data_IF_816919820762
#
_entry.id   IF_816919820762
#
_cell.length_a   1.000
_cell.length_b   1.000
_cell.length_c   1.000
_cell.angle_alpha   90.00
_cell.angle_beta   90.00
_cell.angle_gamma   90.00
#
_symmetry.space_group_name_H-M   'P 1'
#
loop_
_entity.id
_entity.type
_entity.pdbx_description
1 polymer ?
#
# COMPACT_ATOMS: atom_id res chain seq x y z
N UNK A 1 48.80 -51.93 -0.86
CA UNK A 1 48.19 -51.19 -2.16
C UNK A 1 47.01 -50.34 -1.66
N UNK A 2 47.39 -48.89 -1.08
CA UNK A 2 46.05 -47.90 -0.97
C UNK A 2 45.64 -47.02 -2.04
N UNK A 3 44.32 -47.62 -2.54
CA UNK A 3 43.70 -46.82 -3.57
C UNK A 3 43.45 -45.09 -3.09
N UNK A 4 44.27 -44.32 -3.74
CA UNK A 4 44.12 -43.23 -3.26
C UNK A 4 42.82 -41.91 -3.92
N UNK A 5 41.67 -41.90 -3.33
CA UNK A 5 40.17 -41.70 -3.21
C UNK A 5 40.24 -40.26 -4.44
N UNK A 6 39.62 -40.74 -5.86
CA UNK A 6 39.46 -40.17 -7.05
C UNK A 6 39.09 -38.53 -6.66
N UNK A 7 39.63 -37.31 -6.85
CA UNK A 7 39.11 -36.17 -6.52
C UNK A 7 37.42 -35.64 -6.86
N UNK A 8 37.08 -35.31 -5.94
CA UNK A 8 35.11 -34.80 -6.24
C UNK A 8 35.02 -34.36 -7.19
N UNK A 9 34.53 -33.95 -8.45
CA UNK A 9 34.07 -33.77 -9.54
C UNK A 9 33.69 -32.29 -9.35
N UNK A 10 34.80 -31.00 -9.36
CA UNK A 10 34.60 -29.72 -8.87
C UNK A 10 33.13 -29.55 -10.08
N UNK A 11 31.94 -29.72 -9.36
CA UNK A 11 30.50 -29.18 -10.29
C UNK A 11 30.70 -27.29 -9.79
N UNK A 12 31.62 -27.09 -11.70
CA UNK A 12 30.95 -25.73 -11.59
C UNK A 12 29.94 -25.38 -11.06
N UNK A 13 29.79 -24.18 -10.30
CA UNK A 13 28.71 -23.34 -9.55
C UNK A 13 28.49 -21.97 -11.42
N UNK A 14 27.03 -22.21 -11.80
CA UNK A 14 26.51 -21.90 -12.51
C UNK A 14 27.31 -20.08 -12.10
N UNK A 15 27.65 -19.44 -13.24
CA UNK A 15 27.67 -18.41 -13.42
C UNK A 15 26.83 -17.33 -13.28
N UNK A 16 26.71 -16.54 -11.92
CA UNK A 16 25.68 -16.04 -11.30
C UNK A 16 24.79 -14.82 -11.65
N UNK A 17 25.56 -14.75 -13.30
CA UNK A 17 24.98 -13.52 -14.30
C UNK A 17 24.00 -14.30 -14.97
N UNK A 18 24.34 -16.00 -15.23
CA UNK A 18 23.05 -16.81 -15.73
C UNK A 18 21.98 -16.57 -15.27
N UNK A 19 21.62 -16.35 -14.22
CA UNK A 19 20.44 -16.22 -13.59
C UNK A 19 19.70 -14.89 -13.61
N UNK A 20 19.51 -13.94 -14.64
CA UNK A 20 18.93 -13.02 -14.75
C UNK A 20 17.81 -13.34 -15.73
N UNK A 21 16.54 -13.47 -15.97
CA UNK A 21 15.45 -13.67 -16.42
C UNK A 21 14.96 -12.29 -16.96
N UNK A 22 14.64 -12.25 -18.38
CA UNK A 22 13.49 -11.66 -19.03
C UNK A 22 12.32 -11.72 -18.77
N UNK A 23 11.49 -10.77 -18.86
CA UNK A 23 9.93 -10.21 -19.51
C UNK A 23 9.51 -10.00 -18.22
N UNK A 24 10.31 -9.92 -17.33
CA UNK A 24 9.51 -9.37 -15.62
C UNK A 24 8.68 -8.28 -15.93
N UNK A 25 8.02 -7.13 -14.79
CA UNK A 25 6.88 -6.43 -14.83
C UNK A 25 7.85 -5.17 -15.30
N UNK A 26 7.19 -4.33 -16.09
CA UNK A 26 7.54 -2.62 -16.57
C UNK A 26 8.02 -1.82 -15.84
N UNK A 27 6.75 -2.08 -14.71
CA UNK A 27 6.46 -0.98 -14.04
C UNK A 27 5.87 -1.63 -12.94
N UNK A 28 6.58 -1.16 -11.51
CA UNK A 28 6.28 -1.72 -9.80
C UNK A 28 6.18 -0.39 -9.27
N UNK A 29 4.88 -1.08 -7.86
CA UNK A 29 4.49 0.32 -7.34
C UNK A 29 5.68 -0.37 -6.11
N UNK A 30 5.72 1.07 -5.26
CA UNK A 30 6.53 0.93 -3.78
C UNK A 30 5.44 0.41 -3.11
N UNK A 31 5.31 -1.10 -2.04
CA UNK A 31 4.69 -1.33 -1.19
C UNK A 31 4.98 -0.59 -0.42
N UNK A 32 6.29 -0.46 0.15
CA UNK A 32 6.66 0.11 1.66
C UNK A 32 7.33 1.88 1.11
N UNK A 33 7.76 2.24 2.05
CA UNK A 33 8.65 3.97 1.85
C UNK A 33 10.04 3.81 2.14
N UNK A 34 10.41 2.38 2.18
CA UNK A 34 12.00 2.51 2.21
C UNK A 34 12.22 0.95 1.33
N UNK A 35 12.89 1.94 0.29
CA UNK A 35 13.51 0.44 -0.64
C UNK A 35 14.74 0.55 -0.58
N UNK A 36 15.16 -0.98 -1.18
CA UNK A 36 16.70 -1.15 -1.20
C UNK A 36 17.22 -1.24 -2.80
N UNK A 37 18.15 -0.86 -3.36
CA UNK A 37 18.77 -0.67 -4.30
C UNK A 37 20.23 -1.05 -4.06
N UNK A 38 20.74 -1.20 -5.39
CA UNK A 38 22.01 -1.32 -5.93
C UNK A 38 22.29 -0.40 -7.24
N UNK A 39 23.39 0.50 -7.19
CA UNK A 39 23.44 1.57 -7.72
C UNK A 39 24.50 1.08 -9.60
N UNK A 40 24.95 0.08 -8.90
CA UNK A 40 26.23 -1.10 -10.32
C UNK A 40 24.92 -1.76 -11.78
N UNK A 41 25.29 -1.35 -12.63
CA UNK A 41 25.03 -2.03 -13.42
C UNK A 41 24.89 -3.40 -13.49
N UNK A 42 25.95 -4.04 -12.55
CA UNK A 42 26.09 -5.72 -12.80
C UNK A 42 25.40 -5.68 -10.94
N UNK A 43 24.42 -6.72 -11.30
CA UNK A 43 23.86 -7.12 -9.88
C UNK A 43 24.10 -7.72 -9.01
N UNK A 44 25.27 -8.62 -9.36
CA UNK A 44 26.37 -9.26 -7.94
C UNK A 44 27.09 -8.09 -7.62
N UNK A 45 27.58 -7.31 -8.04
CA UNK A 45 28.51 -5.80 -7.72
C UNK A 45 27.48 -4.43 -7.23
N UNK A 46 28.46 -3.93 -6.25
CA UNK A 46 27.96 -2.58 -5.77
C UNK A 46 27.27 -2.86 -4.48
N UNK A 47 27.42 -1.84 -3.32
CA UNK A 47 26.55 -1.90 -2.32
C UNK A 47 25.45 -1.42 -2.37
N UNK A 48 24.43 -2.01 -1.71
CA UNK A 48 23.12 -2.20 -1.22
C UNK A 48 22.89 -0.87 -0.31
N UNK A 49 21.95 -0.06 -1.03
CA UNK A 49 21.67 1.41 -0.22
C UNK A 49 20.15 1.18 -0.08
N UNK A 50 19.72 2.08 1.37
CA UNK A 50 18.44 2.30 1.54
C UNK A 50 17.80 3.19 1.11
N UNK A 51 16.88 3.31 0.20
CA UNK A 51 16.22 4.65 -0.29
C UNK A 51 14.89 4.97 -0.08
N UNK A 52 14.55 6.24 0.41
CA UNK A 52 12.87 6.52 0.86
C UNK A 52 12.49 7.00 -0.33
N UNK A 53 11.17 6.29 -0.39
CA UNK A 53 9.93 6.49 -1.48
C UNK A 53 8.98 6.60 -1.21
N UNK A 54 7.46 7.16 -2.32
CA UNK A 54 6.57 7.22 -1.43
C UNK A 54 5.75 5.96 -1.75
N UNK A 55 4.89 5.55 -0.40
CA UNK A 55 4.25 4.16 -0.82
C UNK A 55 3.27 4.91 -2.15
N UNK A 56 2.99 3.38 -3.36
CA UNK A 56 2.43 3.53 -3.99
C UNK A 56 3.48 4.61 -5.63
N UNK A 57 4.20 5.16 -5.24
CA UNK A 57 4.80 5.41 -6.19
C UNK A 57 5.75 4.39 -7.04
N UNK A 58 5.85 4.44 -8.55
CA UNK A 58 5.69 3.85 -9.74
C UNK A 58 7.32 4.14 -9.60
N UNK A 59 8.08 2.63 -9.82
CA UNK A 59 9.40 2.39 -11.00
C UNK A 59 9.49 1.96 -12.05
N UNK A 60 10.01 2.38 -12.72
CA UNK A 60 10.72 1.80 -14.32
C UNK A 60 11.42 0.81 -14.09
N UNK A 61 11.25 -0.10 -14.76
CA UNK A 61 12.14 -1.27 -15.15
C UNK A 61 12.30 -2.27 -16.46
N UNK A 62 13.54 -2.39 -16.91
CA UNK A 62 13.37 -2.70 -17.95
C UNK A 62 13.31 -4.52 -18.11
N UNK A 63 12.15 -4.53 -17.10
CA UNK A 63 11.70 -6.26 -17.18
C UNK A 63 12.49 -7.07 -17.09
N UNK A 64 14.12 -6.84 -16.86
CA UNK A 64 14.65 -8.01 -16.27
C UNK A 64 14.83 -8.07 -14.88
N UNK A 65 14.91 -9.46 -14.38
CA UNK A 65 14.68 -9.81 -12.71
C UNK A 65 15.94 -10.86 -12.83
N UNK A 66 16.78 -10.68 -11.80
CA UNK A 66 17.78 -11.56 -10.63
C UNK A 66 17.65 -12.33 -9.10
N UNK A 67 17.64 -13.01 -9.37
CA UNK A 67 17.49 -13.88 -7.40
C UNK A 67 19.05 -13.90 -7.25
N UNK A 68 19.49 -13.02 -6.17
CA UNK A 68 20.34 -13.35 -5.14
C UNK A 68 20.83 -14.09 -4.96
N UNK A 69 22.14 -14.43 -4.32
CA UNK A 69 22.30 -15.76 -3.28
C UNK A 69 21.62 -15.87 -2.45
N UNK A 70 21.09 -14.99 -1.80
CA UNK A 70 20.69 -15.43 -0.73
C UNK A 70 19.02 -15.51 -1.20
N UNK A 71 18.58 -15.46 -1.96
CA UNK A 71 17.09 -15.39 -2.33
C UNK A 71 16.33 -14.29 -2.68
N UNK A 72 16.73 -12.88 -2.48
CA UNK A 72 16.12 -11.86 -2.78
C UNK A 72 16.21 -11.94 -4.56
N UNK A 73 15.20 -11.18 -4.83
CA UNK A 73 14.70 -10.98 -5.61
C UNK A 73 14.20 -9.55 -6.42
N UNK A 74 15.46 -9.10 -7.68
CA UNK A 74 15.69 -7.47 -7.88
C UNK A 74 15.06 -7.72 -9.71
N UNK A 75 14.47 -6.19 -9.54
CA UNK A 75 14.19 -6.00 -10.96
C UNK A 75 15.53 -4.85 -10.97
N UNK A 76 16.33 -4.83 -12.36
CA UNK A 76 16.46 -3.50 -12.79
C UNK A 76 16.14 -2.39 -13.31
N UNK A 77 16.22 -1.33 -13.13
CA UNK A 77 15.43 -0.10 -13.03
C UNK A 77 15.84 0.17 -14.93
N UNK A 78 15.36 1.09 -15.31
CA UNK A 78 15.25 2.05 -16.35
C UNK A 78 16.33 2.82 -16.39
N UNK A 79 17.02 2.84 -16.86
CA UNK A 79 18.05 4.63 -17.03
C UNK A 79 17.12 5.46 -17.24
N UNK A 80 16.43 5.29 -18.88
CA UNK A 80 15.48 6.34 -19.48
C UNK A 80 14.33 7.08 -18.83
N UNK A 81 14.37 6.15 -17.70
CA UNK A 81 13.55 7.16 -16.98
C UNK A 81 14.25 7.66 -15.33
N UNK A 82 15.33 7.86 -15.70
CA UNK A 82 15.95 8.52 -14.77
C UNK A 82 16.80 7.67 -13.45
N UNK A 83 16.62 6.48 -13.14
CA UNK A 83 16.85 5.58 -12.53
C UNK A 83 17.79 4.40 -12.59
N UNK A 84 19.09 4.18 -12.27
CA UNK A 84 19.71 3.06 -13.19
C UNK A 84 20.19 2.41 -11.54
N UNK A 85 20.94 1.08 -12.08
CA UNK A 85 20.97 -0.43 -11.67
C UNK A 85 19.70 -1.32 -11.26
N UNK A 86 19.44 -2.03 -9.73
CA UNK A 86 18.30 -2.40 -9.53
C UNK A 86 17.92 -2.22 -7.86
N UNK A 87 16.47 -2.67 -8.11
CA UNK A 87 16.07 -2.63 -6.77
C UNK A 87 15.67 -3.86 -6.03
N UNK A 88 15.47 -4.18 -4.86
CA UNK A 88 14.58 -5.43 -4.76
C UNK A 88 12.89 -4.88 -4.64
N UNK A 89 12.78 -6.45 -5.21
CA UNK A 89 11.09 -6.76 -4.86
C UNK A 89 11.13 -7.72 -3.80
N UNK A 90 11.37 -8.13 -3.37
CA UNK A 90 11.30 -8.94 -1.77
C UNK A 90 12.61 -9.99 -1.99
N UNK A 91 12.91 -10.73 -0.60
CA UNK A 91 13.55 -11.11 0.15
C UNK A 91 13.86 -11.19 1.09
N UNK A 92 14.15 -12.21 1.51
CA UNK A 92 15.21 -12.40 3.27
C UNK A 92 16.33 -11.03 3.78
N UNK A 93 16.21 -11.49 4.77
CA UNK A 93 17.65 -10.16 5.65
C UNK A 93 17.16 -8.83 5.64
N UNK A 94 16.43 -8.23 5.24
CA UNK A 94 15.59 -6.49 4.75
C UNK A 94 14.95 -6.12 5.52
N UNK A 95 14.40 -6.88 6.65
CA UNK A 95 13.56 -6.30 7.57
C UNK A 95 12.01 -5.93 7.06
N UNK A 96 12.28 -6.46 6.10
CA UNK A 96 10.42 -5.92 4.91
C UNK A 96 9.65 -6.80 5.56
N UNK A 97 8.00 -6.61 6.01
CA UNK A 97 7.02 -7.23 6.48
C UNK A 97 6.09 -7.36 4.84
N UNK A 98 7.20 -8.32 3.84
CA UNK A 98 6.31 -8.65 2.78
C UNK A 98 7.15 -7.91 1.31
N UNK A 99 6.75 -7.70 -0.21
CA UNK A 99 7.27 -7.26 -0.53
C UNK A 99 8.07 -5.70 -0.76
N UNK A 100 8.59 -5.63 -0.89
CA UNK A 100 9.22 -3.86 -1.37
C UNK A 100 8.21 -3.69 -2.12
N UNK A 101 8.24 -4.44 -3.49
CA UNK A 101 7.56 -3.42 -4.94
C UNK A 101 6.51 -4.82 -5.19
N UNK A 102 5.58 -4.13 -5.92
CA UNK A 102 4.57 -5.01 -6.48
C UNK A 102 4.21 -4.59 -7.77
N UNK A 103 3.85 -5.38 -8.73
CA UNK A 103 3.54 -5.10 -10.36
C UNK A 103 2.69 -4.31 -10.36
N UNK A 104 2.86 -3.57 -10.81
CA UNK A 104 1.71 -2.13 -11.42
C UNK A 104 0.63 -2.81 -12.08
N UNK A 105 0.30 -4.11 -12.96
CA UNK A 105 -0.82 -3.75 -13.42
C UNK A 105 -1.56 -5.27 -12.68
N UNK A 106 -0.75 -5.74 -11.46
CA UNK A 106 -1.89 -6.27 -10.40
C UNK A 106 -2.84 -5.94 -10.48
N UNK A 107 -3.76 -6.15 -10.54
CA UNK A 107 -5.62 -5.61 -10.72
C UNK A 107 -5.46 -5.69 -8.91
N UNK A 108 -5.39 -7.02 -8.71
CA UNK A 108 -5.39 -7.73 -7.24
C UNK A 108 -5.05 -6.97 -5.93
N UNK A 109 -4.39 -5.68 -6.34
CA UNK A 109 -4.21 -4.32 -5.66
C UNK A 109 -4.20 -2.97 -5.78
N UNK A 110 -5.19 -2.44 -4.45
CA UNK A 110 -5.51 -1.47 -4.51
C UNK A 110 -4.58 -0.88 -3.54
N UNK A 111 -4.44 0.98 -3.68
CA UNK A 111 -3.96 1.76 -3.25
C UNK A 111 -4.97 2.28 -2.28
N UNK A 112 -4.82 2.54 -1.31
CA UNK A 112 -5.71 2.83 0.35
C UNK A 112 -4.96 3.69 0.82
N UNK A 113 -5.80 4.80 0.92
CA UNK A 113 -5.47 6.17 1.67
C UNK A 113 -6.78 6.36 2.60
N UNK A 114 -6.39 6.93 3.64
CA UNK A 114 -7.09 6.94 4.94
C UNK A 114 -6.90 8.04 5.76
N UNK A 115 -8.06 8.92 5.61
CA UNK A 115 -7.85 10.44 5.98
C UNK A 115 -8.79 10.56 7.02
N UNK A 116 -8.37 11.21 8.17
CA UNK A 116 -8.61 11.81 8.84
C UNK A 116 -9.64 12.87 8.71
N UNK A 117 -11.04 12.49 9.13
CA UNK A 117 -12.27 14.15 9.20
C UNK A 117 -11.79 14.12 10.65
N UNK A 118 -11.55 15.45 10.71
CA UNK A 118 -10.74 16.10 11.73
C UNK A 118 -11.71 16.25 13.50
N UNK A 119 -11.05 16.50 14.17
CA UNK A 119 -11.19 16.34 15.58
C UNK A 119 -12.03 18.09 15.86
N UNK A 120 -13.12 18.13 16.50
CA UNK A 120 -13.76 19.47 16.75
C UNK A 120 -13.35 20.90 17.46
N UNK A 121 -12.17 20.08 18.32
CA UNK A 121 -12.23 20.87 19.66
C UNK A 121 -10.84 22.26 19.31
N UNK A 122 -10.53 22.72 17.97
CA UNK A 122 -9.57 23.18 18.21
C UNK A 122 -9.51 24.11 16.94
N UNK A 123 -10.41 24.28 16.38
CA UNK A 123 -10.45 25.50 15.20
C UNK A 123 -9.47 25.42 14.16
N UNK A 124 -8.75 24.60 14.07
CA UNK A 124 -7.51 24.30 12.94
C UNK A 124 -7.84 22.82 12.48
N UNK A 125 -8.08 22.75 11.55
CA UNK A 125 -9.15 21.36 10.39
C UNK A 125 -7.83 20.67 9.97
N UNK A 126 -7.20 19.55 11.47
CA UNK A 126 -6.24 18.66 10.93
C UNK A 126 -6.97 17.62 10.00
N UNK A 127 -7.41 18.13 8.72
CA UNK A 127 -7.72 17.05 7.85
C UNK A 127 -6.20 16.48 6.68
N UNK A 128 -6.49 15.68 6.52
CA UNK A 128 -5.00 14.93 5.98
C UNK A 128 -5.15 13.52 5.90
N UNK A 129 -3.82 12.84 5.13
CA UNK A 129 -3.92 11.29 5.07
C UNK A 129 -2.79 11.45 6.31
N UNK A 130 -3.34 9.79 7.19
CA UNK A 130 -2.91 9.53 8.23
C UNK A 130 -1.94 7.98 7.94
N UNK A 131 -2.53 7.56 6.83
CA UNK A 131 -2.00 6.70 6.61
C UNK A 131 -2.46 5.93 4.72
N UNK A 132 -1.01 5.52 4.34
CA UNK A 132 -1.33 5.19 2.84
C UNK A 132 -0.44 3.81 2.87
N UNK A 133 -0.89 2.51 2.09
CA UNK A 133 -0.79 1.18 1.80
C UNK A 133 -1.61 0.99 0.31
N UNK A 134 -0.62 -0.32 0.05
CA UNK A 134 -1.16 -0.96 -0.93
C UNK A 134 -1.64 -2.62 -0.35
N UNK A 135 -2.54 -2.74 -0.37
CA UNK A 135 -3.73 -3.78 -0.22
C UNK A 135 -3.89 -4.93 -0.92
N UNK A 136 -4.19 -5.65 -0.59
CA UNK A 136 -4.68 -6.79 -1.88
C UNK A 136 -6.11 -6.49 -1.94
N UNK A 137 -7.01 -6.75 -2.90
CA UNK A 137 -8.73 -6.82 -3.19
C UNK A 137 -9.29 -7.50 -1.77
N UNK A 138 -8.62 -8.83 -1.75
CA UNK A 138 -9.45 -9.91 -1.04
C UNK A 138 -9.27 -9.47 0.31
N UNK A 139 -8.19 -8.27 1.00
CA UNK A 139 -8.18 -7.80 2.16
C UNK A 139 -9.64 -7.37 2.97
N UNK A 140 -9.90 -7.77 4.26
CA UNK A 140 -11.09 -7.48 4.66
C UNK A 140 -10.97 -5.76 4.95
N UNK A 141 -11.76 -5.37 5.79
CA UNK A 141 -11.71 -3.57 6.19
C UNK A 141 -10.92 -3.81 7.36
N UNK A 142 -11.45 -4.97 8.52
CA UNK A 142 -10.84 -5.23 9.38
C UNK A 142 -9.47 -5.09 9.63
N UNK A 143 -9.05 -6.51 8.76
CA UNK A 143 -7.31 -6.06 8.18
C UNK A 143 -6.71 -4.60 8.06
N UNK A 144 -7.46 -3.89 7.04
CA UNK A 144 -7.17 -2.80 6.59
C UNK A 144 -7.13 -1.67 7.68
N UNK A 145 -8.01 -2.11 8.55
CA UNK A 145 -8.29 -1.10 10.45
C UNK A 145 -7.02 -1.17 11.37
N UNK A 146 -6.41 -2.80 11.46
CA UNK A 146 -5.81 -3.12 12.66
C UNK A 146 -4.49 -2.85 11.93
N UNK A 147 -3.95 -2.74 10.59
CA UNK A 147 -2.68 -2.61 9.55
C UNK A 147 -2.82 -0.92 10.20
N UNK A 148 -3.52 -0.16 9.59
CA UNK A 148 -3.65 1.16 9.58
C UNK A 148 -3.32 1.52 11.28
N UNK A 149 -4.10 1.11 12.31
CA UNK A 149 -4.17 1.23 13.45
C UNK A 149 -2.28 0.84 14.32
N UNK A 150 -2.46 -0.25 14.18
CA UNK A 150 -1.10 -0.78 14.48
C UNK A 150 0.03 0.61 14.23
N UNK A 151 0.64 0.74 12.60
CA UNK A 151 1.15 1.58 12.25
C UNK A 151 1.24 2.87 12.42
N UNK A 152 -0.14 3.58 12.71
CA UNK A 152 -0.29 5.14 13.73
C UNK A 152 -0.10 5.34 14.96
N UNK A 153 -0.65 3.94 15.94
CA UNK A 153 -0.34 3.94 16.94
C UNK A 153 -1.77 3.95 17.23
N UNK A 154 -3.03 3.75 16.88
CA UNK A 154 -4.86 3.92 16.98
C UNK A 154 -4.81 2.82 17.80
N UNK A 155 -5.74 2.43 18.25
CA UNK A 155 -7.01 1.52 18.72
C UNK A 155 -7.70 1.26 17.69
N UNK A 156 -7.67 -0.05 17.27
CA UNK A 156 -8.68 -0.16 16.14
C UNK A 156 -10.07 -0.53 16.30
N UNK A 157 -10.80 -1.03 17.40
CA UNK A 157 -12.11 -0.40 17.90
C UNK A 157 -12.44 0.86 18.35
N UNK A 158 -11.44 1.67 17.97
CA UNK A 158 -11.77 3.37 18.08
C UNK A 158 -11.85 3.81 16.62
N UNK A 159 -11.37 3.02 15.28
CA UNK A 159 -11.61 3.22 14.13
C UNK A 159 -12.95 3.43 13.75
N UNK A 160 -13.89 4.22 13.05
CA UNK A 160 -14.78 3.73 12.53
C UNK A 160 -14.26 4.47 10.90
N UNK A 161 -14.33 3.43 10.20
CA UNK A 161 -13.90 3.55 8.29
C UNK A 161 -15.14 3.79 7.82
N UNK A 162 -15.21 4.68 6.77
CA UNK A 162 -16.32 5.09 5.64
C UNK A 162 -16.03 4.92 4.23
N UNK A 163 -16.32 4.79 3.36
CA UNK A 163 -15.98 5.37 1.83
C UNK A 163 -16.91 6.82 1.41
N UNK A 164 -17.71 7.45 2.23
CA UNK A 164 -18.88 8.19 1.25
C UNK A 164 -18.03 9.07 2.38
N UNK A 165 -18.59 10.34 1.65
CA UNK A 165 -18.45 11.92 2.42
C UNK A 165 -20.24 11.87 3.31
N UNK A 166 -19.69 12.18 4.93
CA UNK A 166 -21.21 12.26 5.59
C UNK A 166 -22.09 13.26 4.56
N UNK A 167 -23.16 13.08 4.53
CA UNK A 167 -24.23 14.14 3.79
C UNK A 167 -24.26 15.48 4.86
N UNK A 168 -23.98 16.46 4.74
CA UNK A 168 -24.04 17.64 5.11
C UNK A 168 -25.18 18.41 4.68
N UNK A 169 -25.76 17.93 3.82
CA UNK A 169 -26.93 18.50 3.02
C UNK A 169 -28.20 18.04 3.90
N UNK A 170 -28.97 18.49 4.46
CA UNK A 170 -30.16 18.58 5.11
C UNK A 170 -30.41 18.61 6.47
N UNK A 171 -29.23 19.00 7.16
CA UNK A 171 -28.93 19.27 8.53
C UNK A 171 -29.35 20.87 8.83
N UNK A 172 -30.67 21.42 8.65
CA UNK A 172 -30.51 22.95 8.79
C UNK A 172 -30.09 23.80 10.89
N UNK A 173 -28.61 23.76 10.36
CA UNK A 173 -28.40 24.95 11.63
C UNK A 173 -27.76 23.40 12.30
N UNK A 174 -26.51 23.18 11.86
CA UNK A 174 -25.13 22.79 12.60
C UNK A 174 -25.02 23.11 13.40
N UNK A 175 -25.09 23.79 14.26
CA UNK A 175 -24.51 24.25 15.78
C UNK A 175 -24.23 23.34 16.53
N UNK A 176 -23.59 22.47 16.38
CA UNK A 176 -23.04 21.38 17.10
C UNK A 176 -23.90 20.25 17.94
N UNK A 177 -24.86 20.06 17.22
CA UNK A 177 -25.96 19.11 17.75
C UNK A 177 -25.60 17.84 16.64
N UNK A 178 -25.70 16.87 17.61
CA UNK A 178 -24.79 15.35 17.90
C UNK A 178 -25.61 14.79 16.52
N UNK A 179 -24.78 14.70 15.52
CA UNK A 179 -24.79 14.17 14.38
C UNK A 179 -25.57 12.68 14.43
N UNK A 180 -26.81 12.37 13.55
CA UNK A 180 -27.14 11.13 13.92
C UNK A 180 -26.63 9.81 13.51
N UNK A 181 -26.71 8.89 13.99
CA UNK A 181 -26.10 7.29 13.72
C UNK A 181 -25.91 7.18 12.36
N UNK A 182 -26.76 6.99 11.34
CA UNK A 182 -26.70 6.96 10.25
C UNK A 182 -25.50 8.25 9.09
N UNK A 183 -25.67 9.30 9.70
CA UNK A 183 -24.56 10.31 9.21
C UNK A 183 -23.56 9.85 8.71
N UNK A 184 -22.68 8.77 8.67
CA UNK A 184 -21.40 8.63 8.03
C UNK A 184 -21.48 6.65 8.26
N UNK A 185 -21.93 5.98 7.06
CA UNK A 185 -22.35 4.88 7.06
C UNK A 185 -21.07 4.09 7.16
N UNK A 186 -20.65 3.30 7.95
CA UNK A 186 -19.33 2.49 8.70
C UNK A 186 -19.54 1.28 7.47
N UNK A 187 -18.03 0.97 7.12
CA UNK A 187 -17.26 -0.14 6.12
C UNK A 187 -17.35 -0.98 7.49
N UNK A 188 -18.20 -2.37 7.67
CA UNK A 188 -17.96 -3.10 8.19
C UNK A 188 -16.87 -3.96 8.13
N UNK A 189 -16.40 -4.64 9.29
CA UNK A 189 -15.12 -5.31 9.37
C UNK A 189 -14.95 -6.53 8.35
N UNK A 190 -15.52 -7.24 8.18
CA UNK A 190 -16.08 -8.42 7.37
C UNK A 190 -15.85 -8.04 5.91
N UNK A 191 -16.36 -7.10 5.90
CA UNK A 191 -16.55 -6.75 4.05
C UNK A 191 -15.15 -6.86 3.22
N UNK A 192 -15.24 -7.59 2.12
CA UNK A 192 -14.06 -7.28 1.12
C UNK A 192 -13.65 -5.64 0.62
N UNK A 193 -12.65 -5.35 0.57
CA UNK A 193 -12.35 -3.94 0.24
C UNK A 193 -12.10 -4.29 -1.11
N UNK A 194 -12.01 -5.25 -2.51
CA UNK A 194 -12.75 -5.29 -3.50
C UNK A 194 -14.25 -5.20 -3.93
N UNK A 195 -15.30 -5.17 -2.74
CA UNK A 195 -16.53 -5.11 -2.71
C UNK A 195 -16.58 -4.25 -2.16
N UNK A 196 -16.14 -3.40 -1.76
CA UNK A 196 -16.96 -1.94 -1.39
C UNK A 196 -16.87 -0.86 -2.64
N UNK A 197 -16.80 -1.23 -3.51
CA UNK A 197 -17.00 -0.20 -4.66
C UNK A 197 -16.32 0.89 -5.15
N UNK A 198 -14.82 0.55 -4.84
CA UNK A 198 -13.92 1.35 -5.01
C UNK A 198 -13.68 1.42 -6.60
N UNK A 199 -13.18 2.68 -7.16
CA UNK A 199 -13.33 2.78 -8.55
C UNK A 199 -11.18 3.09 -8.41
N UNK A 200 -11.16 2.86 -10.29
CA UNK A 200 -9.38 3.66 -10.32
C UNK A 200 -8.32 2.62 -9.84
N UNK A 201 -8.71 1.41 -9.19
CA UNK A 201 -7.72 0.78 -8.12
C UNK A 201 -7.21 1.72 -7.04
N UNK A 202 -7.65 2.97 -6.39
CA UNK A 202 -7.53 3.49 -5.23
C UNK A 202 -8.47 3.56 -4.51
N UNK A 203 -8.45 2.73 -3.24
CA UNK A 203 -9.55 3.09 -2.16
C UNK A 203 -9.41 4.63 -1.26
N UNK A 204 -10.10 5.12 -1.15
CA UNK A 204 -10.19 6.42 -0.28
C UNK A 204 -10.97 6.45 0.60
N UNK A 205 -10.56 5.88 2.37
CA UNK A 205 -11.19 5.64 3.30
C UNK A 205 -11.27 7.01 4.40
N UNK A 206 -12.12 6.74 4.97
CA UNK A 206 -12.47 8.43 5.56
C UNK A 206 -12.32 8.19 7.26
N UNK A 207 -11.42 8.07 8.07
CA UNK A 207 -11.80 8.05 9.32
C UNK A 207 -12.58 8.63 10.15
N UNK A 208 -13.09 8.10 11.08
CA UNK A 208 -13.11 9.16 12.48
C UNK A 208 -13.10 8.11 13.40
N UNK A 209 -12.15 8.72 13.78
CA UNK A 209 -11.32 8.28 15.50
C UNK A 209 -12.41 9.02 16.88
N UNK A 210 -12.72 7.96 17.45
CA UNK A 210 -13.43 8.03 18.75
C UNK A 210 -12.78 7.93 20.21
N UNK A 211 -11.21 7.85 19.89
CA UNK A 211 -10.61 7.38 21.16
C UNK A 211 -9.96 8.82 21.27
N UNK A 212 -8.77 8.72 22.14
CA UNK A 212 -8.05 10.11 22.53
C UNK A 212 -6.58 9.70 21.52
N UNK A 213 -6.49 10.87 20.91
CA UNK A 213 -5.77 11.04 19.58
C UNK A 213 -4.06 11.29 20.11
N UNK A 214 -3.10 10.01 19.34
CA UNK A 214 -2.15 10.50 20.42
C UNK A 214 -1.43 11.67 19.68
N UNK A 215 -0.42 12.22 20.31
CA UNK A 215 0.21 13.62 20.04
C UNK A 215 0.87 13.46 18.58
N UNK A 216 1.47 12.20 18.50
CA UNK A 216 2.61 12.06 17.47
C UNK A 216 2.31 11.23 16.01
N UNK A 217 0.44 11.25 15.89
CA UNK A 217 -0.16 10.51 14.77
C UNK A 217 0.07 11.58 13.14
N UNK A 218 1.46 10.67 12.55
CA UNK A 218 1.72 11.47 11.21
C UNK A 218 0.53 11.99 10.41
N UNK A 219 0.67 13.18 10.11
CA UNK A 219 -0.84 13.52 9.15
C UNK A 219 0.05 14.28 8.40
N UNK A 220 0.02 13.52 7.13
CA UNK A 220 0.00 14.75 5.79
C UNK A 220 -0.80 15.38 5.22
N UNK A 221 -0.69 16.70 5.56
CA UNK A 221 -2.05 17.54 4.72
C UNK A 221 -1.89 17.73 3.28
N UNK A 222 -3.11 17.08 3.03
CA UNK A 222 -4.04 16.66 1.60
C UNK A 222 -5.52 17.49 1.23
N UNK A 223 -5.53 18.13 0.46
CA UNK A 223 -7.35 18.30 0.39
C UNK A 223 -7.83 16.63 0.14
N UNK A 224 -9.13 17.05 0.88
CA UNK A 224 -9.94 15.67 0.78
C UNK A 224 -10.55 15.53 -1.30
N UNK A 225 -10.03 14.12 -1.33
CA UNK A 225 -10.75 14.34 -3.13
C UNK A 225 -12.15 14.80 -3.05
N UNK A 226 -12.50 14.87 -4.09
CA UNK A 226 -14.50 14.50 -4.47
C UNK A 226 -14.44 13.22 -4.34
N UNK A 227 -15.04 12.54 -3.68
CA UNK A 227 -16.12 11.64 -2.94
C UNK A 227 -17.25 12.00 -3.36
N UNK A 228 -18.29 10.69 -3.61
CA UNK A 228 -19.13 10.43 -3.56
C UNK A 228 -20.23 10.91 -2.48
N UNK A 229 -21.21 11.87 -2.48
CA UNK A 229 -22.20 11.85 -1.56
C UNK A 229 -22.79 10.27 -1.19
N UNK A 230 -22.77 9.95 0.34
CA UNK A 230 -23.58 8.81 0.72
C UNK A 230 -24.92 8.71 0.10
N UNK A 231 -25.54 9.29 -0.31
CA UNK A 231 -26.85 9.77 -0.96
C UNK A 231 -27.12 8.99 -1.74
N UNK A 232 -26.13 9.45 -2.88
CA UNK A 232 -25.71 9.23 -4.69
C UNK A 232 -25.08 7.73 -4.64
N UNK A 233 -24.37 7.14 -3.39
CA UNK A 233 -23.89 5.69 -3.38
C UNK A 233 -24.97 5.03 -3.12
N UNK A 234 -26.15 5.10 -2.05
CA UNK A 234 -27.29 4.77 -1.58
C UNK A 234 -28.30 4.12 -2.77
N UNK A 235 -28.49 5.56 -3.44
CA UNK A 235 -29.22 5.46 -5.02
C UNK A 235 -28.79 4.36 -5.74
N UNK A 236 -27.44 4.29 -5.94
CA UNK A 236 -27.21 3.48 -7.15
C UNK A 236 -27.41 1.58 -6.70
N UNK A 237 -26.76 1.52 -5.31
CA UNK A 237 -26.97 0.45 -4.52
C UNK A 237 -28.45 -0.08 -4.77
N UNK A 238 -29.37 0.45 -4.39
CA UNK A 238 -30.76 0.03 -4.35
C UNK A 238 -31.37 0.14 -6.09
N UNK A 239 -30.41 0.75 -7.29
CA UNK A 239 -30.56 0.63 -8.39
C UNK A 239 -29.98 -0.96 -8.60
N UNK A 240 -28.86 -1.09 -8.07
CA UNK A 240 -28.31 -2.49 -8.79
C UNK A 240 -28.93 -3.67 -8.38
N UNK A 241 -29.87 -3.41 -7.17
CA UNK A 241 -30.70 -4.31 -6.24
C UNK A 241 -31.57 -4.58 -7.14
N UNK A 242 -32.25 -3.42 -7.83
CA UNK A 242 -33.43 -3.67 -8.37
C UNK A 242 -33.40 -4.82 -9.66
N UNK A 243 -32.10 -4.55 -10.19
CA UNK A 243 -31.88 -5.14 -11.58
C UNK A 243 -31.71 -6.63 -11.50
N UNK A 244 -31.40 -6.97 -10.09
CA UNK A 244 -30.92 -8.58 -9.88
C UNK A 244 -32.11 -9.42 -9.47
#
# INVERSE_FOLDING_TARGET
MEESPLPAKYVEKPDAESLVVQNGPRVYRCAVCEIFVKRSVKPTKGKIMKVKKETGSCLYSTGNTWTGPSGGRWMELDQASGEAGWALIYGPGFGLKGPALLDASDDAILSVQVFLLGSMDSGSEMQGVIWESLVRREATVGEVKASMAREVGLKPYCCVLSKDKPCLNGIPGSNGQRLPVDYMPELKDHKVMGDCGFEGGTAILLLVYVGDMPPDVPIQRKPLPKLRDARESRQRESQQLAVS
#
